data_IF_384924079666
#
_entry.id   IF_384924079666
#
_cell.length_a   1.000
_cell.length_b   1.000
_cell.length_c   1.000
_cell.angle_alpha   90.00
_cell.angle_beta   90.00
_cell.angle_gamma   90.00
#
_symmetry.space_group_name_H-M   'P 1'
#
loop_
_entity.id
_entity.type
_entity.pdbx_description
1 polymer ?
#
# COMPACT_ATOMS: atom_id res chain seq x y z
N UNK A 1 -2.48 24.52 4.41
CA UNK A 1 -1.34 23.49 4.21
C UNK A 1 -1.35 22.38 5.52
N UNK A 2 -1.27 21.20 5.08
CA UNK A 2 -0.69 20.25 6.19
C UNK A 2 0.47 20.33 6.35
N UNK A 3 1.03 20.67 7.22
CA UNK A 3 2.86 21.09 7.76
C UNK A 3 3.00 19.60 9.08
N UNK A 4 3.37 18.78 9.00
CA UNK A 4 4.04 18.01 9.65
C UNK A 4 5.08 18.71 10.58
N UNK A 5 4.67 18.84 12.16
CA UNK A 5 5.50 19.81 13.44
C UNK A 5 6.51 18.83 13.64
N UNK A 6 5.98 17.31 13.68
CA UNK A 6 6.94 15.89 14.58
C UNK A 6 7.31 15.16 13.30
N UNK A 7 8.42 13.97 13.70
CA UNK A 7 8.04 13.03 12.91
C UNK A 7 6.90 12.04 12.73
N UNK A 8 6.33 12.40 13.81
CA UNK A 8 5.25 11.38 14.28
C UNK A 8 3.98 12.21 13.66
N UNK A 9 3.99 12.85 13.17
CA UNK A 9 2.76 14.28 11.87
C UNK A 9 3.14 13.73 10.48
N UNK A 10 4.52 13.22 10.24
CA UNK A 10 5.26 13.00 9.33
C UNK A 10 4.92 11.34 9.14
N UNK A 11 5.23 10.85 9.90
CA UNK A 11 4.59 9.64 9.09
C UNK A 11 3.52 8.94 9.98
N UNK A 12 2.50 9.88 10.09
CA UNK A 12 1.12 9.46 10.01
C UNK A 12 0.69 9.92 8.53
N UNK A 13 1.26 11.15 8.29
CA UNK A 13 0.38 11.71 6.80
C UNK A 13 0.91 10.63 5.77
N UNK A 14 2.21 10.11 6.09
CA UNK A 14 2.67 9.34 4.71
C UNK A 14 1.88 7.90 4.93
N UNK A 15 1.56 7.30 5.93
CA UNK A 15 0.55 6.24 6.10
C UNK A 15 -0.71 6.56 5.72
N UNK A 16 -1.71 7.96 6.01
CA UNK A 16 -2.30 8.36 5.62
C UNK A 16 -2.62 8.10 3.75
N UNK A 17 -1.51 9.22 3.26
CA UNK A 17 -1.00 9.08 2.08
C UNK A 17 -1.15 7.51 1.33
N UNK A 18 -0.51 6.70 2.11
CA UNK A 18 -0.50 5.20 1.25
C UNK A 18 -1.64 4.55 1.54
N UNK A 19 -2.49 4.56 2.56
CA UNK A 19 -4.34 4.38 2.27
C UNK A 19 -4.42 4.82 1.80
N UNK A 20 -4.93 5.77 1.12
CA UNK A 20 -5.20 6.99 0.34
C UNK A 20 -5.12 6.39 -1.25
N UNK A 21 -3.77 6.34 -1.30
CA UNK A 21 -3.31 5.57 -2.53
C UNK A 21 -4.03 4.24 -3.34
N UNK A 22 -3.77 3.25 -1.78
CA UNK A 22 -3.74 2.09 -2.16
C UNK A 22 -5.45 1.69 -2.09
N UNK A 23 -6.06 2.72 -1.42
CA UNK A 23 -7.70 2.53 -1.94
C UNK A 23 -8.01 3.11 -3.08
N UNK A 24 -7.59 4.20 -3.49
CA UNK A 24 -7.64 4.55 -5.03
C UNK A 24 -7.50 3.51 -5.98
N UNK A 25 -5.93 3.55 -5.77
CA UNK A 25 -5.26 2.05 -6.83
C UNK A 25 -6.69 0.65 -6.41
N UNK A 26 -6.60 0.48 -5.87
CA UNK A 26 -7.75 -0.86 -5.78
C UNK A 26 -9.24 -0.28 -6.65
N UNK A 27 -9.59 0.66 -6.09
CA UNK A 27 -11.09 0.88 -7.18
C UNK A 27 -10.79 1.53 -8.40
N UNK A 28 -9.50 2.12 -9.16
CA UNK A 28 -8.94 1.96 -10.37
C UNK A 28 -9.20 0.91 -10.78
N UNK A 29 -8.06 -0.50 -10.31
CA UNK A 29 -8.31 -1.90 -10.45
C UNK A 29 -9.29 -2.35 -10.70
N UNK A 30 -10.32 -2.57 -9.79
CA UNK A 30 -11.49 -2.56 -9.67
C UNK A 30 -12.60 -2.17 -10.56
N UNK A 31 -12.68 -0.85 -11.47
CA UNK A 31 -12.96 -0.40 -12.74
C UNK A 31 -12.46 -0.78 -13.72
N UNK A 32 -11.67 -1.69 -14.19
CA UNK A 32 -11.00 -2.36 -15.19
C UNK A 32 -12.02 -3.86 -15.31
N UNK A 33 -12.98 -4.01 -14.16
CA UNK A 33 -13.60 -5.37 -13.94
C UNK A 33 -14.82 -5.17 -15.16
N UNK A 34 -14.27 -5.90 -16.33
CA UNK A 34 -15.69 -6.48 -17.80
C UNK A 34 -16.53 -7.36 -16.71
N UNK A 35 -17.37 -7.36 -17.25
CA UNK A 35 -18.80 -8.98 -16.96
C UNK A 35 -17.70 -10.33 -16.65
N UNK A 36 -16.86 -10.49 -16.94
CA UNK A 36 -16.18 -11.97 -16.76
C UNK A 36 -14.29 -10.56 -16.76
N UNK A 37 -14.16 -10.37 -15.47
CA UNK A 37 -12.62 -10.11 -15.36
C UNK A 37 -11.73 -11.01 -15.28
N UNK A 38 -10.34 -11.02 -16.12
CA UNK A 38 -9.25 -11.76 -15.49
C UNK A 38 -8.80 -12.02 -14.20
N UNK A 39 -8.92 -13.25 -13.85
CA UNK A 39 -8.41 -13.60 -12.65
C UNK A 39 -7.35 -13.22 -11.73
N UNK A 40 -6.72 -12.70 -12.21
CA UNK A 40 -5.49 -11.78 -12.16
C UNK A 40 -6.02 -10.50 -11.53
N UNK A 41 -6.29 -10.09 -12.55
CA UNK A 41 -7.19 -8.53 -11.78
C UNK A 41 -8.24 -8.66 -10.42
N UNK A 42 -9.25 -9.76 -10.86
CA UNK A 42 -10.07 -9.51 -9.69
C UNK A 42 -9.29 -9.88 -8.55
N UNK A 43 -7.91 -10.99 -8.32
CA UNK A 43 -7.38 -11.38 -7.29
C UNK A 43 -6.39 -9.62 -7.20
N UNK A 44 -6.14 -8.85 -7.83
CA UNK A 44 -5.42 -7.63 -7.17
C UNK A 44 -6.43 -7.13 -6.52
N UNK A 45 -7.58 -6.68 -7.02
CA UNK A 45 -8.47 -5.59 -6.91
C UNK A 45 -9.03 -6.52 -5.60
N UNK A 46 -9.18 -7.41 -4.81
CA UNK A 46 -10.02 -7.90 -3.86
C UNK A 46 -8.33 -8.37 -2.67
N UNK A 47 -8.35 -9.64 -3.03
CA UNK A 47 -7.10 -10.09 -1.59
C UNK A 47 -6.04 -9.58 -1.81
N UNK A 48 -5.18 -9.08 -3.10
CA UNK A 48 -3.91 -8.38 -2.53
C UNK A 48 -3.92 -7.41 -2.15
N UNK A 49 -4.78 -6.00 -2.51
CA UNK A 49 -4.66 -4.65 -2.49
C UNK A 49 -5.94 -4.73 -0.82
N UNK A 50 -6.58 -5.57 -0.72
CA UNK A 50 -7.23 -5.35 0.70
C UNK A 50 -6.21 -5.89 1.74
N UNK A 51 -5.24 -6.73 1.53
CA UNK A 51 -4.32 -7.47 2.34
C UNK A 51 -3.20 -5.78 2.59
N UNK A 52 -2.88 -4.95 1.49
CA UNK A 52 -2.16 -4.11 1.74
C UNK A 52 -2.62 -2.56 2.43
N UNK A 53 -4.04 -2.29 2.20
CA UNK A 53 -4.80 -1.55 3.35
C UNK A 53 -4.44 -2.07 4.23
N UNK A 54 -5.11 -2.90 4.87
CA UNK A 54 -5.45 -3.45 6.07
C UNK A 54 -4.30 -3.17 7.01
N UNK A 55 -2.72 -3.99 5.92
CA UNK A 55 -1.11 -3.71 6.51
C UNK A 55 -0.51 -1.95 7.20
N UNK A 56 -1.41 -1.08 5.65
CA UNK A 56 -1.45 0.09 6.26
C UNK A 56 -2.19 0.73 7.49
N UNK A 57 -3.00 0.02 7.40
CA UNK A 57 -4.37 0.64 8.56
C UNK A 57 -3.54 0.11 10.04
N UNK A 58 -3.04 -1.04 9.73
CA UNK A 58 -2.33 -1.86 11.55
C UNK A 58 -1.05 -0.84 11.18
N UNK A 59 -0.15 -0.61 11.00
CA UNK A 59 0.73 0.33 10.62
C UNK A 59 0.65 1.97 11.75
N UNK A 60 -0.43 2.59 11.11
CA UNK A 60 -0.92 3.13 11.47
C UNK A 60 -1.29 3.21 12.60
N UNK A 61 -2.02 2.61 13.00
CA UNK A 61 -2.58 2.36 14.78
C UNK A 61 -1.81 1.75 15.71
N UNK A 62 -0.53 0.90 15.18
CA UNK A 62 0.56 0.75 15.98
C UNK A 62 1.68 2.07 16.20
N UNK A 63 2.01 3.12 15.00
CA UNK A 63 2.82 3.75 15.13
C UNK A 63 3.44 4.31 16.09
N UNK A 64 2.79 4.98 17.18
CA UNK A 64 3.35 5.20 18.82
C UNK A 64 3.24 4.16 19.66
N UNK A 65 2.46 3.15 19.98
CA UNK A 65 2.50 1.99 20.74
C UNK A 65 4.03 1.04 20.31
N UNK A 66 4.41 0.76 18.94
CA UNK A 66 4.89 -0.02 19.11
C UNK A 66 5.86 0.19 17.38
N UNK A 67 6.62 1.13 17.28
CA UNK A 67 7.11 1.42 15.74
C UNK A 67 8.02 0.59 14.96
N UNK A 68 8.33 -0.51 16.01
CA UNK A 68 8.93 -1.54 14.81
C UNK A 68 7.89 -2.28 14.33
N UNK A 69 6.62 -2.52 15.08
CA UNK A 69 6.14 -3.93 14.21
C UNK A 69 5.27 -2.95 13.81
N UNK A 70 4.63 -1.55 13.93
CA UNK A 70 4.41 -0.84 12.40
C UNK A 70 5.14 -0.27 11.26
N UNK A 71 6.84 -0.40 11.70
CA UNK A 71 7.82 -0.61 10.20
C UNK A 71 7.15 -1.66 9.60
N UNK A 72 7.31 -2.75 10.49
CA UNK A 72 7.68 -4.21 9.17
C UNK A 72 5.78 -3.98 8.89
N UNK A 73 4.62 -3.70 9.37
CA UNK A 73 3.34 -3.82 9.12
C UNK A 73 3.50 -2.96 7.49
N UNK A 74 4.16 -1.61 7.78
CA UNK A 74 3.98 -0.76 6.55
C UNK A 74 4.73 -1.43 5.21
N UNK A 75 5.62 -1.91 5.64
CA UNK A 75 6.68 -2.72 4.91
C UNK A 75 5.47 -4.13 4.03
N UNK A 76 5.20 -4.63 4.51
CA UNK A 76 4.19 -5.56 4.78
C UNK A 76 3.07 -5.41 3.42
N UNK A 77 2.54 -4.28 3.60
CA UNK A 77 1.49 -3.05 3.20
C UNK A 77 2.30 -3.60 1.44
N UNK A 78 3.42 -3.70 0.74
CA UNK A 78 3.74 -3.72 -0.69
C UNK A 78 3.54 -4.93 -0.97
N UNK A 79 3.63 -6.07 -0.22
CA UNK A 79 3.48 -7.48 -0.73
C UNK A 79 1.83 -7.54 -1.65
N UNK A 80 0.71 -6.92 -1.36
CA UNK A 80 -0.46 -6.46 -2.50
C UNK A 80 0.42 -6.49 -3.29
N UNK A 81 0.54 -4.90 -3.88
CA UNK A 81 1.34 -4.43 -5.12
C UNK A 81 2.00 -4.90 -5.95
N UNK A 82 3.40 -5.94 -5.11
CA UNK A 82 4.18 -6.78 -5.46
C UNK A 82 3.58 -8.28 -6.29
N UNK A 83 2.99 -8.99 -5.68
CA UNK A 83 2.08 -10.29 -6.05
C UNK A 83 1.34 -9.81 -7.14
N UNK A 84 0.22 -8.30 -6.75
CA UNK A 84 -0.65 -7.96 -8.19
C UNK A 84 0.40 -7.76 -9.40
N UNK A 85 2.01 -7.16 -9.37
CA UNK A 85 2.51 -7.23 -10.74
C UNK A 85 2.93 -8.31 -11.13
N UNK A 86 3.19 -9.41 -10.59
CA UNK A 86 3.30 -10.86 -10.74
C UNK A 86 2.32 -11.55 -11.46
N UNK A 87 0.80 -11.27 -10.71
CA UNK A 87 -0.22 -12.17 -10.98
C UNK A 87 -0.63 -11.65 -12.65
N UNK A 88 -0.66 -9.95 -12.79
CA UNK A 88 -0.91 -9.72 -14.05
C UNK A 88 -0.04 -9.73 -14.99
N UNK A 89 1.45 -9.95 -14.86
CA UNK A 89 2.37 -10.60 -15.65
C UNK A 89 2.03 -11.47 -16.06
N UNK A 90 2.21 -12.79 -15.12
CA UNK A 90 1.52 -14.20 -15.26
C UNK A 90 0.45 -14.70 -16.18
N UNK A 91 -0.42 -13.52 -16.28
CA UNK A 91 -1.60 -13.63 -17.25
C UNK A 91 -1.35 -12.68 -18.55
N UNK A 92 -0.32 -12.01 -18.76
CA UNK A 92 0.30 -11.37 -20.01
C UNK A 92 -0.60 -10.00 -20.09
N UNK A 93 -0.75 -9.25 -19.04
CA UNK A 93 -1.58 -8.16 -18.88
C UNK A 93 -0.84 -7.41 -18.87
N UNK A 94 -0.30 -6.22 -20.12
CA UNK A 94 0.23 -4.97 -20.15
C UNK A 94 -0.52 -3.81 -20.14
N UNK A 95 -0.79 -3.73 -18.62
CA UNK A 95 -1.91 -2.49 -18.84
C UNK A 95 -1.08 -0.96 -18.11
N UNK A 96 -0.40 -0.29 -18.43
CA UNK A 96 0.15 0.65 -17.78
C UNK A 96 -0.54 1.56 -16.33
N UNK A 97 -1.33 1.18 -16.66
CA UNK A 97 -2.32 2.39 -15.14
C UNK A 97 -2.18 1.32 -14.07
N UNK A 98 -2.35 -0.19 -14.20
CA UNK A 98 -2.11 -1.22 -12.85
C UNK A 98 -0.55 -1.32 -12.84
N UNK A 99 0.42 -1.36 -13.75
CA UNK A 99 2.02 -0.82 -13.45
C UNK A 99 2.12 -0.03 -12.72
N UNK A 100 1.22 1.37 -12.99
CA UNK A 100 1.98 2.28 -11.92
C UNK A 100 1.84 2.42 -11.05
N UNK A 101 0.15 1.94 -10.35
CA UNK A 101 -0.41 2.11 -9.18
C UNK A 101 0.39 1.58 -8.59
N UNK A 102 0.50 -0.03 -8.82
CA UNK A 102 1.74 -1.08 -8.05
C UNK A 102 2.75 0.01 -7.71
N UNK A 103 3.37 -0.23 -8.72
CA UNK A 103 4.53 0.76 -8.30
C UNK A 103 4.75 1.98 -6.99
N UNK A 104 3.46 2.76 -7.43
CA UNK A 104 3.11 3.73 -6.51
C UNK A 104 3.01 3.31 -5.33
N UNK A 105 2.10 2.29 -5.06
CA UNK A 105 2.29 2.11 -3.48
C UNK A 105 2.71 1.14 -2.92
N UNK A 106 4.23 0.50 -3.68
CA UNK A 106 5.51 -0.04 -3.00
C UNK A 106 6.41 0.95 -3.11
N UNK A 107 6.24 1.87 -3.23
CA UNK A 107 6.79 3.14 -3.03
C UNK A 107 6.51 3.81 -1.60
N UNK A 108 4.91 4.25 -1.45
CA UNK A 108 4.71 4.05 -0.23
C UNK A 108 4.82 3.28 0.78
N UNK A 109 5.14 2.05 0.55
CA UNK A 109 4.60 1.05 1.65
C UNK A 109 6.51 1.25 2.30
N UNK A 110 7.67 1.90 1.38
CA UNK A 110 8.61 1.65 1.92
C UNK A 110 9.22 2.98 2.73
N UNK A 111 8.28 4.21 1.98
CA UNK A 111 8.60 5.09 2.74
C UNK A 111 7.79 5.59 3.79
N UNK A 112 6.80 4.82 4.40
CA UNK A 112 6.12 4.63 5.43
C UNK A 112 6.70 3.40 6.25
N UNK A 113 7.28 2.37 5.94
CA UNK A 113 8.28 1.43 6.59
C UNK A 113 9.38 2.24 7.38
N UNK A 114 10.33 3.16 6.56
CA UNK A 114 11.35 4.07 6.99
C UNK A 114 10.71 5.03 8.16
N UNK A 115 9.90 5.91 7.81
CA UNK A 115 9.23 6.65 8.42
C UNK A 115 9.07 6.39 9.94
N UNK A 116 8.18 4.95 9.65
CA UNK A 116 7.36 4.43 10.85
C UNK A 116 9.27 3.96 11.99
N UNK A 117 9.80 3.29 11.29
CA UNK A 117 11.22 2.76 11.96
C UNK A 117 12.04 4.03 13.04
N UNK A 118 11.79 5.12 12.42
CA UNK A 118 12.48 6.81 12.73
C UNK A 118 12.10 7.09 14.05
N UNK A 119 10.27 6.28 14.58
CA UNK A 119 10.11 6.55 15.73
C UNK A 119 10.70 5.84 16.78
N UNK A 120 11.45 4.69 16.71
CA UNK A 120 12.07 3.65 17.72
C UNK A 120 13.37 4.49 18.61
N UNK A 121 12.45 4.71 19.70
CA UNK A 121 13.41 5.27 20.92
C UNK A 121 14.72 4.29 21.00
N UNK A 122 16.33 4.91 20.95
CA UNK A 122 17.65 4.03 21.38
C UNK A 122 17.42 4.83 22.68
#
# INVERSE_FOLDING_TARGET
MVSAKTYIDLANLILDLAINKATEGQHSISGFMSKNPPQAIQKCATTLYNGSISSFKKAKSGLVKDPITASYDARVAGDGPDYCADAIKEANINDPAIIYINKNVLLLSDIASIAARKLVKV
#
